data_IF_546558255551
#
_entry.id   IF_546558255551
#
_cell.length_a   1.000
_cell.length_b   1.000
_cell.length_c   1.000
_cell.angle_alpha   90.00
_cell.angle_beta   90.00
_cell.angle_gamma   90.00
#
_symmetry.space_group_name_H-M   'P 1'
#
loop_
_entity.id
_entity.type
_entity.pdbx_description
1 polymer ?
#
# COMPACT_ATOMS: atom_id res chain seq x y z
N UNK A 1 -9.72 9.76 28.71
CA UNK A 1 -8.96 11.18 29.00
C UNK A 1 -7.71 10.86 28.94
N UNK A 2 -7.10 9.94 29.58
CA UNK A 2 -5.57 9.78 30.14
C UNK A 2 -4.84 9.29 28.87
N UNK A 3 -5.91 8.64 27.74
CA UNK A 3 -5.02 8.50 26.78
C UNK A 3 -4.98 9.87 25.15
N UNK A 4 -5.75 10.67 25.72
CA UNK A 4 -6.00 11.82 24.70
C UNK A 4 -4.50 12.99 25.21
N UNK A 5 -4.38 13.15 26.71
CA UNK A 5 -3.32 13.35 27.46
C UNK A 5 -1.60 12.77 26.55
N UNK A 6 -1.88 12.02 26.64
CA UNK A 6 -0.51 10.83 26.09
C UNK A 6 -0.50 11.02 25.38
N UNK A 7 -1.51 11.64 23.99
CA UNK A 7 -1.15 11.80 22.66
C UNK A 7 -0.43 12.96 22.67
N UNK A 8 -1.15 14.09 23.07
CA UNK A 8 -0.98 15.27 23.38
C UNK A 8 0.96 15.15 23.79
N UNK A 9 1.13 14.62 24.68
CA UNK A 9 2.24 15.26 25.64
C UNK A 9 3.28 14.34 24.37
N UNK A 10 3.32 13.61 23.54
CA UNK A 10 4.29 12.69 22.50
C UNK A 10 3.98 13.07 21.24
N UNK A 11 2.97 13.95 20.70
CA UNK A 11 2.98 15.01 19.75
C UNK A 11 3.74 15.98 19.99
N UNK A 12 3.63 16.50 21.07
CA UNK A 12 4.70 18.05 21.65
C UNK A 12 5.64 17.85 21.81
N UNK A 13 6.46 16.49 22.16
CA UNK A 13 7.83 15.95 22.00
C UNK A 13 8.33 15.72 20.86
N UNK A 14 7.74 15.41 20.06
CA UNK A 14 7.86 15.00 18.38
C UNK A 14 8.42 16.25 17.46
N UNK A 15 7.25 17.01 17.85
CA UNK A 15 7.58 18.77 17.54
C UNK A 15 8.79 19.09 18.03
N UNK A 16 9.05 19.07 19.06
CA UNK A 16 10.61 20.16 19.61
C UNK A 16 11.48 18.73 19.00
N UNK A 17 11.74 17.50 19.32
CA UNK A 17 12.48 16.67 18.65
C UNK A 17 12.92 16.81 17.17
N UNK A 18 11.78 17.09 16.13
CA UNK A 18 12.16 17.35 14.86
C UNK A 18 12.41 19.08 14.96
N UNK A 19 12.32 19.68 15.62
CA UNK A 19 12.64 21.52 15.55
C UNK A 19 14.45 21.06 15.71
N UNK A 20 14.54 20.75 16.96
CA UNK A 20 16.06 20.17 17.24
C UNK A 20 16.92 19.88 16.27
N UNK A 21 16.28 18.47 15.03
CA UNK A 21 17.14 17.49 14.12
C UNK A 21 16.97 17.99 13.22
N UNK A 22 16.20 19.55 12.36
CA UNK A 22 16.13 19.69 11.41
C UNK A 22 17.37 20.31 10.97
N UNK A 23 18.68 21.08 11.31
CA UNK A 23 19.73 20.99 10.86
C UNK A 23 20.68 20.29 10.69
N UNK A 24 20.29 19.06 11.56
CA UNK A 24 21.76 17.90 11.56
C UNK A 24 20.75 17.00 10.29
N UNK A 25 19.66 17.06 9.88
CA UNK A 25 19.07 16.27 8.94
C UNK A 25 18.99 17.18 8.14
N UNK A 26 19.23 18.59 7.89
CA UNK A 26 19.32 18.86 6.41
C UNK A 26 20.47 18.77 5.82
N UNK A 27 21.49 18.35 6.97
CA UNK A 27 23.02 18.33 6.35
C UNK A 27 22.96 16.85 5.43
N UNK A 28 22.70 15.85 6.42
CA UNK A 28 22.46 14.13 6.13
C UNK A 28 21.75 14.29 4.39
N UNK A 29 20.53 14.74 5.04
CA UNK A 29 19.76 14.83 3.07
C UNK A 29 20.60 15.63 2.23
N UNK A 30 21.58 16.41 2.09
CA UNK A 30 22.37 16.79 0.98
C UNK A 30 23.30 15.20 1.03
N UNK A 31 23.84 14.79 1.78
CA UNK A 31 24.77 13.61 1.61
C UNK A 31 24.08 12.39 0.86
N UNK A 32 22.35 12.54 0.59
CA UNK A 32 21.96 11.37 0.09
C UNK A 32 22.13 11.25 -1.08
N UNK A 33 22.67 11.91 -2.10
CA UNK A 33 22.37 12.20 -3.04
C UNK A 33 22.61 13.37 -4.34
N UNK A 34 23.06 13.63 -5.42
CA UNK A 34 22.81 14.97 -6.00
C UNK A 34 21.35 14.76 -6.90
N UNK A 35 21.07 15.88 -6.70
CA UNK A 35 19.63 16.30 -7.20
C UNK A 35 19.90 16.53 -8.59
N UNK A 36 19.38 16.42 -9.80
CA UNK A 36 19.85 17.01 -11.35
C UNK A 36 18.80 17.86 -11.32
N UNK A 37 18.35 19.11 -12.53
CA UNK A 37 17.52 19.47 -13.09
C UNK A 37 16.51 18.56 -13.83
N UNK A 38 15.43 18.60 -14.18
CA UNK A 38 14.24 17.58 -14.67
C UNK A 38 14.22 16.46 -13.66
N UNK A 39 14.61 16.63 -12.46
CA UNK A 39 14.48 15.31 -11.74
C UNK A 39 13.18 15.38 -11.61
N UNK A 40 12.09 14.13 -11.26
CA UNK A 40 10.85 13.54 -10.93
C UNK A 40 10.56 13.97 -9.13
N UNK A 41 9.82 14.33 -8.53
CA UNK A 41 9.93 14.51 -7.08
C UNK A 41 9.02 13.37 -6.81
N UNK A 42 9.03 12.65 -5.72
CA UNK A 42 7.94 12.39 -4.63
C UNK A 42 7.73 13.13 -3.28
N UNK A 43 6.52 13.77 -3.39
CA UNK A 43 5.93 14.32 -2.39
C UNK A 43 5.61 13.42 -1.10
N UNK A 44 6.41 13.40 -0.30
CA UNK A 44 5.80 12.69 1.00
C UNK A 44 6.20 13.84 2.78
N UNK A 45 4.98 14.13 3.16
CA UNK A 45 4.44 14.97 4.26
C UNK A 45 4.24 14.60 5.40
N UNK A 46 4.00 13.32 5.62
CA UNK A 46 3.45 12.36 6.84
C UNK A 46 4.39 12.34 7.43
N UNK A 47 3.97 11.79 8.81
CA UNK A 47 4.82 11.23 10.01
C UNK A 47 5.65 10.15 9.67
N UNK A 48 6.46 9.60 9.81
CA UNK A 48 7.03 8.01 10.43
C UNK A 48 6.12 6.96 9.93
N UNK A 49 5.39 7.05 10.71
CA UNK A 49 4.71 5.95 11.02
C UNK A 49 3.47 5.60 9.98
N UNK A 50 4.06 6.50 8.82
CA UNK A 50 2.89 6.61 6.80
C UNK A 50 3.68 5.93 6.35
N UNK A 51 5.52 5.36 6.66
CA UNK A 51 6.54 5.49 5.50
C UNK A 51 6.07 3.93 5.02
N UNK A 52 5.63 3.25 5.27
CA UNK A 52 4.94 1.80 4.73
C UNK A 52 4.06 2.03 3.35
N UNK A 53 3.00 3.41 2.90
CA UNK A 53 3.03 3.96 1.88
C UNK A 53 3.75 4.03 0.49
N UNK A 54 5.45 4.80 1.28
CA UNK A 54 6.33 4.64 0.42
C UNK A 54 7.03 3.74 0.22
N UNK A 55 7.18 2.97 1.08
CA UNK A 55 7.51 1.61 1.03
C UNK A 55 7.41 0.62 -0.32
N UNK A 56 6.17 0.52 -0.24
CA UNK A 56 5.35 -0.37 -1.47
C UNK A 56 5.22 0.54 -2.80
N UNK A 57 6.35 2.22 -2.54
CA UNK A 57 7.07 2.23 -4.25
C UNK A 57 8.10 2.16 -4.79
N UNK A 58 8.82 2.61 -3.73
CA UNK A 58 10.21 2.15 -3.67
C UNK A 58 11.40 1.62 -4.55
N UNK A 59 11.00 0.09 -5.01
CA UNK A 59 11.46 -0.73 -5.95
C UNK A 59 11.13 0.04 -7.36
N UNK A 60 9.83 0.10 -7.56
CA UNK A 60 9.37 0.54 -8.81
C UNK A 60 10.20 2.57 -9.11
N UNK A 61 9.75 3.32 -7.75
CA UNK A 61 10.77 4.12 -8.25
C UNK A 61 12.49 4.39 -8.06
N UNK A 62 12.83 3.43 -7.58
CA UNK A 62 14.42 3.26 -8.07
C UNK A 62 14.38 2.68 -9.07
N UNK A 63 13.69 1.72 -9.27
CA UNK A 63 13.89 0.72 -11.17
C UNK A 63 13.68 2.47 -11.81
N UNK A 64 12.94 3.25 -11.82
CA UNK A 64 13.01 4.51 -12.38
C UNK A 64 13.87 5.31 -12.31
N UNK A 65 14.57 5.41 -11.03
CA UNK A 65 15.86 6.54 -11.41
C UNK A 65 17.09 5.61 -12.52
N UNK A 66 16.70 4.79 -12.36
CA UNK A 66 17.80 4.00 -13.43
C UNK A 66 17.75 4.99 -14.65
N UNK A 67 16.53 5.25 -15.12
CA UNK A 67 16.23 6.14 -16.81
C UNK A 67 15.81 7.56 -16.49
N UNK A 68 15.20 7.77 -15.04
CA UNK A 68 14.94 9.07 -14.93
C UNK A 68 15.52 9.32 -13.47
N UNK A 69 16.01 10.98 -13.25
CA UNK A 69 15.87 11.14 -11.95
C UNK A 69 14.97 11.08 -11.36
N UNK A 70 14.83 10.36 -9.92
CA UNK A 70 13.92 10.60 -9.21
C UNK A 70 14.36 11.12 -7.43
N UNK A 71 13.72 11.77 -6.67
CA UNK A 71 13.90 12.09 -5.62
C UNK A 71 12.71 12.15 -4.56
N UNK A 72 12.99 12.23 -3.03
CA UNK A 72 12.07 12.06 -2.37
C UNK A 72 12.23 13.78 -1.31
N UNK A 73 10.78 13.75 -1.54
CA UNK A 73 10.78 15.49 -0.92
C UNK A 73 10.29 15.13 0.47
N UNK A 74 10.64 15.30 1.79
CA UNK A 74 10.25 15.30 2.91
C UNK A 74 10.52 16.41 4.00
N UNK A 75 9.22 16.33 4.51
CA UNK A 75 9.04 17.57 5.78
C UNK A 75 9.48 17.60 6.95
N UNK A 76 9.46 16.71 7.26
CA UNK A 76 10.15 16.02 8.71
C UNK A 76 11.45 15.37 8.86
N UNK A 77 12.26 15.40 9.82
CA UNK A 77 13.71 15.05 10.29
C UNK A 77 13.10 13.22 10.42
N UNK A 78 12.25 12.93 10.98
CA UNK A 78 12.09 11.66 11.64
C UNK A 78 11.55 10.94 10.89
N UNK A 79 10.35 11.14 9.81
CA UNK A 79 9.96 10.53 8.36
C UNK A 79 11.55 10.50 7.35
N UNK A 80 12.29 11.45 6.87
CA UNK A 80 12.74 11.92 6.62
C UNK A 80 14.45 10.49 6.65
N UNK A 81 14.78 10.29 7.94
CA UNK A 81 15.38 9.77 8.20
C UNK A 81 15.33 8.19 8.53
N UNK A 82 13.74 7.54 8.47
CA UNK A 82 13.33 6.48 7.87
C UNK A 82 13.48 6.27 6.74
N UNK A 83 13.25 7.51 5.58
CA UNK A 83 13.28 7.42 4.28
C UNK A 83 14.64 6.81 3.73
N UNK A 84 15.65 7.94 4.56
CA UNK A 84 17.33 7.11 4.32
C UNK A 84 17.63 6.26 4.34
N UNK A 85 16.92 5.20 5.56
CA UNK A 85 17.16 3.88 5.90
C UNK A 85 16.91 2.49 4.99
N UNK A 86 15.27 3.13 3.85
CA UNK A 86 14.67 1.68 3.45
C UNK A 86 15.10 2.56 1.66
N UNK A 87 15.35 3.71 1.42
CA UNK A 87 15.54 3.66 0.37
C UNK A 87 16.92 4.60 -0.51
N UNK A 88 17.11 3.98 -1.34
CA UNK A 88 18.50 4.81 -2.19
C UNK A 88 18.49 5.66 -2.31
N UNK A 89 16.92 6.36 -2.71
CA UNK A 89 16.92 7.80 -3.33
C UNK A 89 17.34 8.97 -3.11
N UNK A 90 17.48 10.36 -3.68
CA UNK A 90 18.38 11.07 -2.84
C UNK A 90 16.64 11.74 -2.12
N UNK A 91 17.49 12.31 -0.94
CA UNK A 91 16.42 13.03 -0.41
C UNK A 91 16.22 14.26 -0.10
N UNK A 92 15.74 14.85 -0.44
CA UNK A 92 15.17 16.37 -0.11
C UNK A 92 14.50 17.12 1.22
N UNK A 93 14.80 18.01 1.92
CA UNK A 93 14.63 18.74 3.56
C UNK A 93 13.92 19.79 2.77
N UNK A 94 11.92 19.50 3.48
CA UNK A 94 11.62 20.81 2.43
C UNK A 94 10.23 21.12 3.72
N UNK A 95 11.04 21.38 5.21
CA UNK A 95 9.55 22.29 6.14
C UNK A 95 8.92 22.83 6.02
N UNK A 96 9.09 23.25 4.91
CA UNK A 96 7.96 25.00 4.69
C UNK A 96 8.17 25.36 3.57
N UNK A 97 7.31 26.13 3.11
CA UNK A 97 6.97 26.66 1.39
C UNK A 97 8.29 27.47 1.19
N UNK A 98 8.96 28.27 2.17
CA UNK A 98 9.99 28.74 1.23
C UNK A 98 11.10 27.75 0.61
N UNK A 99 11.08 26.75 1.58
CA UNK A 99 12.02 25.51 1.21
C UNK A 99 12.08 24.57 0.11
N UNK A 100 10.49 24.54 0.31
CA UNK A 100 9.98 24.03 -1.19
C UNK A 100 9.92 24.69 -2.38
N UNK A 101 9.67 26.00 -2.44
CA UNK A 101 9.41 27.16 -3.44
C UNK A 101 10.85 26.95 -4.10
N UNK A 102 12.22 26.73 -3.08
CA UNK A 102 13.65 27.11 -3.82
C UNK A 102 13.73 25.77 -4.41
N UNK A 103 13.28 24.57 -3.97
CA UNK A 103 13.56 23.71 -4.29
C UNK A 103 13.25 23.09 -5.66
N UNK A 104 11.36 23.60 -5.67
CA UNK A 104 11.10 23.32 -6.83
C UNK A 104 11.75 24.19 -8.29
N UNK A 105 12.23 25.58 -8.00
CA UNK A 105 12.98 26.51 -8.71
C UNK A 105 14.04 26.43 -9.07
N UNK A 106 15.13 25.05 -8.26
CA UNK A 106 16.31 25.17 -8.43
C UNK A 106 16.64 23.74 -9.37
N UNK A 107 15.70 22.95 -9.00
CA UNK A 107 15.63 21.35 -10.16
C UNK A 107 14.97 21.55 -11.32
N UNK A 108 14.09 22.94 -11.51
CA UNK A 108 13.44 22.66 -12.77
C UNK A 108 12.17 21.04 -12.12
N UNK A 109 11.61 21.29 -11.36
CA UNK A 109 10.79 19.81 -11.33
C UNK A 109 9.69 19.81 -12.22
N UNK A 110 9.76 18.29 -13.47
CA UNK A 110 8.84 18.48 -13.96
C UNK A 110 7.21 18.08 -13.90
N UNK A 111 7.45 16.90 -12.53
CA UNK A 111 6.53 16.05 -12.55
C UNK A 111 6.85 15.82 -11.05
N UNK A 112 5.18 15.61 -10.47
CA UNK A 112 5.72 15.80 -8.77
C UNK A 112 4.89 14.13 -8.77
N UNK A 113 5.07 13.49 -7.72
CA UNK A 113 4.05 11.84 -7.48
C UNK A 113 3.68 12.03 -6.22
N UNK A 114 2.28 11.60 -5.71
CA UNK A 114 1.81 11.21 -4.77
C UNK A 114 1.75 10.02 -4.34
N UNK A 115 2.03 9.15 -3.16
CA UNK A 115 1.63 8.18 -2.88
C UNK A 115 -0.02 8.32 -1.77
N UNK A 116 -0.40 9.09 -1.41
CA UNK A 116 -1.47 9.50 -0.73
C UNK A 116 -1.89 10.67 -0.71
N UNK A 117 -3.39 10.48 -0.08
CA UNK A 117 -4.33 11.69 0.23
C UNK A 117 -4.15 12.17 1.30
N UNK A 118 -3.63 13.11 1.60
CA UNK A 118 -3.26 14.09 2.61
C UNK A 118 -3.26 15.54 2.61
N UNK A 119 -3.98 16.37 3.49
CA UNK A 119 -4.03 17.78 3.62
C UNK A 119 -2.71 18.77 2.75
N UNK A 120 -1.59 18.19 4.14
CA UNK A 120 -0.34 18.80 3.37
C UNK A 120 0.21 19.07 1.55
N UNK A 121 -0.51 18.02 1.02
CA UNK A 121 -0.51 17.80 -0.21
C UNK A 121 -0.76 19.36 -1.16
N UNK A 122 -1.46 19.40 -1.15
CA UNK A 122 -1.86 21.33 -0.99
C UNK A 122 -0.20 21.98 -1.29
N UNK A 123 0.04 21.95 -0.56
CA UNK A 123 1.44 22.74 -0.10
C UNK A 123 2.18 22.67 -1.28
N UNK A 124 2.31 21.56 -1.89
CA UNK A 124 3.16 21.19 -3.43
C UNK A 124 1.92 21.14 -4.42
N UNK A 125 0.94 20.77 -4.36
CA UNK A 125 -0.04 21.01 -5.32
C UNK A 125 -0.20 22.53 -6.18
N UNK A 126 -0.07 23.35 -4.91
CA UNK A 126 0.24 24.98 -5.16
C UNK A 126 0.80 25.47 -6.39
N UNK A 127 2.02 24.75 -6.56
CA UNK A 127 2.84 25.35 -7.98
C UNK A 127 2.28 24.49 -8.73
N UNK A 128 2.02 25.63 -9.73
CA UNK A 128 1.10 25.44 -11.22
C UNK A 128 2.31 24.20 -12.61
N UNK A 129 3.70 24.59 -11.93
CA UNK A 129 4.50 24.39 -13.32
C UNK A 129 4.67 22.55 -13.60
N UNK A 130 4.94 21.99 -12.44
CA UNK A 130 5.01 20.41 -12.18
C UNK A 130 3.44 20.19 -12.93
N UNK A 131 3.61 18.56 -13.14
CA UNK A 131 2.62 17.93 -13.58
C UNK A 131 2.37 16.87 -12.16
N UNK A 132 1.24 17.16 -11.87
CA UNK A 132 0.60 16.85 -10.32
C UNK A 132 0.06 15.42 -10.64
N UNK A 133 1.26 14.11 -10.36
CA UNK A 133 0.35 12.62 -10.56
C UNK A 133 0.12 12.21 -9.36
N UNK A 134 -1.26 12.00 -9.15
CA UNK A 134 -1.38 10.70 -7.90
C UNK A 134 -1.31 9.24 -8.22
N UNK A 135 -0.83 8.54 -7.71
CA UNK A 135 -0.45 7.24 -7.39
C UNK A 135 -0.92 6.17 -6.27
N UNK A 136 -1.39 6.88 -4.94
CA UNK A 136 -2.07 6.00 -3.86
C UNK A 136 -0.98 4.93 -3.98
N UNK A 137 -1.24 3.86 -2.81
CA UNK A 137 -0.67 3.37 -2.35
C UNK A 137 -1.32 1.58 -2.26
N UNK A 138 -1.61 1.55 -3.59
CA UNK A 138 -2.75 0.12 -3.11
C UNK A 138 -3.67 0.35 -4.08
N UNK A 139 -4.09 -1.20 -5.41
CA UNK A 139 -5.63 -1.12 -5.68
C UNK A 139 -6.75 -1.12 -4.93
N UNK A 140 -7.69 -1.11 -4.53
CA UNK A 140 -8.81 -1.62 -3.85
C UNK A 140 -9.93 -0.96 -4.03
N UNK A 141 -11.20 -1.43 -3.83
CA UNK A 141 -12.73 -1.10 -3.75
C UNK A 141 -13.32 -0.54 -3.10
N UNK A 142 -11.86 0.00 -2.04
CA UNK A 142 -12.55 1.03 -0.84
C UNK A 142 -13.09 2.20 -0.99
N UNK A 143 -14.14 2.83 -0.54
CA UNK A 143 -14.11 4.41 -0.81
C UNK A 143 -13.42 5.45 -1.28
N UNK A 144 -12.46 4.79 -0.04
CA UNK A 144 -11.33 5.72 0.37
C UNK A 144 -10.54 6.26 -1.71
N UNK A 145 -10.81 5.05 -2.28
CA UNK A 145 -10.19 4.96 -3.83
C UNK A 145 -10.46 5.96 -4.45
N UNK A 146 -11.75 6.45 -4.03
CA UNK A 146 -13.27 6.99 -4.86
C UNK A 146 -12.92 8.81 -3.98
N UNK A 147 -11.97 9.89 -4.24
CA UNK A 147 -12.03 10.53 -3.49
C UNK A 147 -12.04 11.88 -4.67
N UNK A 148 -12.62 12.73 -4.11
CA UNK A 148 -12.66 14.17 -4.99
C UNK A 148 -11.51 14.80 -4.83
N UNK A 149 -10.31 14.60 -3.85
CA UNK A 149 -9.35 14.71 -3.91
C UNK A 149 -8.19 14.19 -5.10
N UNK A 150 -8.78 13.47 -6.22
CA UNK A 150 -8.86 12.97 -7.39
C UNK A 150 -8.28 14.15 -8.29
N UNK A 151 -9.45 14.81 -7.83
CA UNK A 151 -9.59 16.31 -9.20
C UNK A 151 -8.18 17.63 -8.42
N UNK A 152 -7.54 17.37 -8.12
CA UNK A 152 -6.65 18.14 -7.22
C UNK A 152 -5.35 18.00 -8.28
N UNK A 153 -5.26 16.45 -9.19
CA UNK A 153 -4.04 16.62 -9.67
C UNK A 153 -4.22 16.18 -11.18
N UNK A 154 -3.27 16.27 -11.93
CA UNK A 154 -3.17 16.54 -13.69
C UNK A 154 -3.38 15.39 -14.05
N UNK A 155 -3.07 14.56 -12.89
CA UNK A 155 -3.30 12.70 -13.41
C UNK A 155 -3.16 11.73 -12.54
N UNK A 156 -3.98 10.86 -12.59
CA UNK A 156 -4.21 9.46 -11.96
C UNK A 156 -3.52 8.55 -12.22
N UNK A 157 -2.88 7.69 -11.83
CA UNK A 157 -2.16 6.26 -12.35
C UNK A 157 -2.89 5.46 -11.36
N UNK A 158 -3.61 4.54 -11.95
CA UNK A 158 -4.36 3.25 -11.72
C UNK A 158 -4.17 2.21 -12.09
N UNK A 159 -4.73 0.84 -11.47
CA UNK A 159 -3.94 -0.51 -11.58
C UNK A 159 -4.83 -0.73 -13.15
N UNK A 160 -6.16 -0.74 -13.37
CA UNK A 160 -6.84 -1.11 -14.56
C UNK A 160 -7.59 -0.40 -14.63
N UNK A 161 -8.54 -0.86 -15.60
CA UNK A 161 -9.80 -0.16 -15.79
C UNK A 161 -10.81 -0.45 -14.54
N UNK A 162 -10.94 -1.22 -14.20
CA UNK A 162 -11.75 -1.42 -13.04
C UNK A 162 -11.68 0.01 -11.83
N UNK A 163 -10.35 0.27 -11.82
CA UNK A 163 -10.42 1.87 -10.92
C UNK A 163 -10.95 2.89 -12.05
N UNK A 164 -10.34 3.03 -12.73
CA UNK A 164 -11.04 4.02 -14.04
C UNK A 164 -12.50 3.80 -13.90
N UNK A 165 -13.06 3.00 -13.90
CA UNK A 165 -15.21 2.69 -14.18
C UNK A 165 -15.51 3.23 -12.79
N UNK A 166 -14.65 2.95 -11.93
CA UNK A 166 -14.88 2.86 -10.83
C UNK A 166 -15.30 5.01 -10.19
N UNK A 167 -13.72 5.35 -10.68
CA UNK A 167 -13.63 6.85 -10.85
C UNK A 167 -14.58 7.51 -11.27
N UNK A 168 -15.09 6.82 -12.81
CA UNK A 168 -15.59 7.60 -14.07
C UNK A 168 -17.29 7.54 -13.39
N UNK A 169 -17.54 6.63 -13.21
CA UNK A 169 -19.10 6.91 -12.27
C UNK A 169 -19.34 7.10 -11.17
N UNK A 170 -18.46 7.35 -10.26
CA UNK A 170 -18.98 8.01 -8.92
C UNK A 170 -18.12 9.76 -8.96
N UNK A 171 -17.17 9.99 -9.35
CA UNK A 171 -16.52 11.38 -8.88
C UNK A 171 -17.41 12.24 -10.14
N UNK A 172 -18.41 12.59 -9.87
CA UNK A 172 -18.82 13.82 -10.44
C UNK A 172 -18.38 14.67 -11.21
N UNK A 173 -18.46 14.70 -12.52
CA UNK A 173 -17.55 15.99 -13.56
C UNK A 173 -16.00 15.89 -13.21
N UNK A 174 -15.44 14.55 -13.05
CA UNK A 174 -14.31 14.08 -13.60
C UNK A 174 -14.09 13.59 -14.61
N UNK A 175 -13.06 14.53 -15.95
CA UNK A 175 -13.36 13.70 -16.84
C UNK A 175 -11.98 12.17 -16.59
N UNK A 176 -12.41 11.44 -16.41
CA UNK A 176 -11.58 10.08 -16.26
C UNK A 176 -10.94 10.09 -17.85
N UNK A 177 -11.21 10.33 -18.62
CA UNK A 177 -10.42 9.66 -19.93
C UNK A 177 -9.19 10.82 -20.02
N UNK A 178 -9.45 12.03 -20.06
CA UNK A 178 -8.39 12.75 -19.87
C UNK A 178 -7.40 12.92 -18.91
N UNK A 179 -7.52 12.77 -17.87
CA UNK A 179 -7.16 12.10 -16.40
C UNK A 179 -5.86 10.80 -16.16
N UNK A 180 -6.63 9.99 -16.20
CA UNK A 180 -6.58 8.43 -16.18
C UNK A 180 -5.83 7.71 -16.52
N UNK A 181 -4.37 7.44 -16.49
CA UNK A 181 -3.69 6.32 -16.78
C UNK A 181 -3.40 4.82 -16.26
N UNK A 182 -3.87 3.59 -17.16
CA UNK A 182 -3.68 2.39 -16.41
C UNK A 182 -2.00 1.98 -16.58
N UNK A 183 -1.57 2.09 -15.31
CA UNK A 183 -0.14 1.02 -15.08
C UNK A 183 -0.24 0.09 -14.81
N UNK A 184 -0.83 -1.04 -14.59
CA UNK A 184 -0.69 -2.12 -14.01
C UNK A 184 -0.24 -1.54 -12.49
N UNK A 185 0.33 -3.28 -11.73
CA UNK A 185 0.48 -3.10 -10.41
C UNK A 185 1.96 -3.20 -10.97
N UNK A 186 3.36 -2.14 -11.06
CA UNK A 186 4.85 -2.29 -10.89
C UNK A 186 5.28 -2.55 -9.98
N UNK A 187 4.77 -2.47 -8.39
CA UNK A 187 5.28 -3.18 -7.03
C UNK A 187 5.57 -4.73 -7.71
N UNK A 188 4.43 -5.83 -8.32
CA UNK A 188 4.00 -7.20 -8.21
C UNK A 188 5.91 -7.58 -9.53
N UNK A 189 5.99 -6.35 -10.31
CA UNK A 189 7.15 -6.75 -11.50
C UNK A 189 8.52 -6.99 -10.62
N UNK A 190 8.61 -7.05 -9.52
CA UNK A 190 9.84 -6.95 -8.41
C UNK A 190 9.99 -8.04 -7.79
N UNK A 191 11.01 -8.51 -7.76
CA UNK A 191 11.54 -9.91 -6.86
C UNK A 191 11.71 -9.58 -5.44
N UNK A 192 11.02 -10.12 -4.01
CA UNK A 192 11.16 -9.81 -2.92
C UNK A 192 11.68 -10.69 -1.86
N UNK A 193 12.94 -10.23 -1.02
CA UNK A 193 13.41 -11.02 -0.32
C UNK A 193 12.81 -11.35 0.79
N UNK A 194 13.00 -12.37 1.83
CA UNK A 194 12.73 -12.51 3.01
C UNK A 194 11.93 -14.14 3.27
N UNK A 195 11.54 -14.65 2.35
CA UNK A 195 10.76 -16.22 2.49
C UNK A 195 11.90 -16.58 3.60
N UNK A 196 10.93 -17.25 4.61
CA UNK A 196 11.79 -18.09 5.17
C UNK A 196 12.42 -19.37 4.88
N UNK A 197 13.41 -20.26 5.45
CA UNK A 197 13.78 -21.06 4.91
C UNK A 197 13.02 -22.78 5.42
N UNK A 198 11.88 -22.85 5.43
CA UNK A 198 10.64 -24.31 4.81
C UNK A 198 11.16 -24.78 4.26
N UNK A 199 11.12 -26.48 5.21
CA UNK A 199 11.59 -27.72 4.31
C UNK A 199 10.75 -27.84 3.13
N UNK A 200 10.51 -28.23 2.35
CA UNK A 200 9.51 -29.34 1.18
C UNK A 200 8.80 -30.18 1.97
N UNK A 201 7.59 -30.11 2.73
CA UNK A 201 7.04 -31.13 3.39
C UNK A 201 5.92 -31.22 2.99
N UNK A 202 5.11 -30.99 1.76
CA UNK A 202 3.91 -30.96 1.81
C UNK A 202 2.96 -30.24 2.17
N UNK A 203 3.13 -29.38 3.26
CA UNK A 203 2.24 -28.38 3.61
C UNK A 203 1.64 -27.46 3.14
N UNK A 204 0.63 -27.01 2.71
CA UNK A 204 0.25 -25.84 1.97
C UNK A 204 0.16 -24.55 2.52
N UNK A 205 0.78 -23.74 2.41
CA UNK A 205 1.00 -22.31 2.79
C UNK A 205 -0.11 -21.52 3.14
N UNK A 206 -0.54 -21.13 4.03
CA UNK A 206 -1.52 -20.05 3.94
C UNK A 206 -1.20 -18.85 4.49
N UNK A 207 -1.10 -18.13 3.72
CA UNK A 207 -0.87 -16.36 3.96
C UNK A 207 -2.10 -15.64 4.73
N UNK A 208 -1.83 -15.28 5.58
CA UNK A 208 -3.13 -14.29 6.85
C UNK A 208 -2.76 -12.95 6.84
N UNK A 209 -3.46 -11.99 5.74
CA UNK A 209 -3.20 -11.08 6.04
C UNK A 209 -4.17 -9.89 6.30
N UNK A 210 -4.67 -9.83 7.42
CA UNK A 210 -5.86 -9.04 7.97
C UNK A 210 -5.43 -7.57 7.95
N UNK A 211 -6.54 -6.30 7.26
CA UNK A 211 -6.85 -5.49 8.01
C UNK A 211 -6.56 -4.72 9.40
N UNK A 212 -6.03 -3.80 9.79
CA UNK A 212 -6.84 -3.31 10.99
C UNK A 212 -8.48 -2.60 11.50
N UNK A 213 -8.44 -2.55 12.70
CA UNK A 213 -9.71 -1.90 13.51
C UNK A 213 -10.49 -0.63 12.20
N UNK A 214 -9.35 -0.04 11.86
CA UNK A 214 -9.96 1.24 10.64
C UNK A 214 -10.09 2.58 11.87
N UNK A 215 -10.08 3.56 11.32
CA UNK A 215 -9.66 4.96 11.74
C UNK A 215 -11.27 5.54 11.79
N UNK A 216 -12.74 4.87 11.11
CA UNK A 216 -13.76 5.14 11.49
C UNK A 216 -14.67 3.85 10.95
N UNK A 217 -16.14 3.96 11.73
CA UNK A 217 -16.58 2.36 11.91
C UNK A 217 -16.78 1.76 10.16
N UNK A 218 -16.96 2.84 9.32
CA UNK A 218 -17.08 2.21 7.89
C UNK A 218 -15.76 1.75 7.18
N UNK A 219 -14.83 1.95 7.96
CA UNK A 219 -13.67 1.15 7.68
C UNK A 219 -12.98 0.29 8.37
N UNK A 220 -14.35 -0.75 9.16
CA UNK A 220 -13.73 -1.33 10.37
C UNK A 220 -13.82 -2.96 9.59
N UNK A 221 -13.08 -3.23 8.93
CA UNK A 221 -12.73 -4.44 8.05
C UNK A 221 -12.05 -5.32 8.76
N UNK A 222 -11.52 -5.09 9.53
CA UNK A 222 -10.18 -6.38 10.28
C UNK A 222 -11.17 -7.50 10.68
N UNK A 223 -10.39 -8.38 10.15
CA UNK A 223 -11.17 -9.86 10.76
C UNK A 223 -9.93 -10.41 12.01
N UNK A 224 -9.29 -10.32 12.60
CA UNK A 224 -8.11 -10.36 13.42
C UNK A 224 -9.03 -10.78 14.92
N UNK A 225 -10.01 -10.10 15.08
CA UNK A 225 -10.93 -9.92 16.27
C UNK A 225 -12.23 -11.03 16.11
N UNK A 226 -12.76 -11.10 15.31
CA UNK A 226 -13.92 -11.77 15.06
C UNK A 226 -13.70 -13.30 14.43
N UNK A 227 -12.90 -13.18 13.25
CA UNK A 227 -12.26 -14.56 12.97
C UNK A 227 -11.26 -14.94 13.31
N UNK A 228 -10.23 -13.99 13.25
CA UNK A 228 -8.38 -14.82 13.09
C UNK A 228 -8.44 -15.67 14.49
N UNK A 229 -8.75 -15.65 15.21
CA UNK A 229 -7.87 -16.08 16.63
C UNK A 229 -8.64 -18.05 16.10
N UNK A 230 -9.77 -17.71 16.23
CA UNK A 230 -10.73 -19.10 15.57
C UNK A 230 -9.68 -20.06 14.56
N UNK A 231 -9.96 -18.82 13.15
CA UNK A 231 -8.97 -19.86 12.17
C UNK A 231 -8.08 -20.05 11.96
N UNK A 232 -7.07 -19.44 12.77
CA UNK A 232 -5.59 -19.47 13.49
C UNK A 232 -5.49 -20.69 13.99
N UNK A 233 -6.40 -20.79 15.30
CA UNK A 233 -6.03 -21.90 15.92
C UNK A 233 -6.77 -23.30 15.23
N UNK A 234 -7.40 -23.51 14.62
CA UNK A 234 -8.27 -24.43 13.72
C UNK A 234 -7.27 -24.72 12.76
N UNK A 235 -6.20 -24.25 11.83
CA UNK A 235 -5.52 -24.43 10.96
C UNK A 235 -4.19 -24.61 11.65
N UNK A 236 -3.48 -24.18 12.95
CA UNK A 236 -2.49 -24.53 13.39
C UNK A 236 -2.24 -25.93 13.94
N UNK A 237 -3.91 -26.54 14.31
CA UNK A 237 -3.93 -27.84 14.60
C UNK A 237 -3.63 -28.64 13.79
N UNK A 238 -3.74 -28.67 12.18
CA UNK A 238 -3.87 -29.35 11.57
C UNK A 238 -2.07 -29.38 10.48
N UNK A 239 -1.71 -30.56 10.93
CA UNK A 239 -0.30 -30.62 10.14
C UNK A 239 -0.33 -30.25 8.32
N UNK A 240 -1.17 -30.16 8.02
CA UNK A 240 -1.67 -30.07 6.28
C UNK A 240 -1.15 -28.09 6.01
N UNK A 241 -1.25 -27.78 7.08
CA UNK A 241 -1.22 -25.91 6.78
C UNK A 241 -0.11 -25.59 7.35
N UNK A 242 0.01 -24.35 6.53
CA UNK A 242 1.68 -23.78 7.30
C UNK A 242 1.17 -21.95 7.36
N UNK A 243 1.09 -21.67 8.19
CA UNK A 243 0.65 -20.53 8.52
C UNK A 243 1.75 -18.80 8.03
N UNK A 244 1.50 -18.54 7.26
CA UNK A 244 2.66 -16.75 7.45
C UNK A 244 1.25 -16.56 7.94
N UNK A 245 1.23 -15.76 9.35
CA UNK A 245 0.77 -14.57 9.84
C UNK A 245 1.12 -13.06 9.36
N UNK A 246 0.51 -12.28 8.84
CA UNK A 246 1.35 -10.65 8.70
C UNK A 246 0.09 -10.14 9.41
N UNK A 247 0.00 -9.49 10.44
CA UNK A 247 -0.51 -8.20 11.56
C UNK A 247 -0.16 -6.74 10.89
N UNK A 248 -1.51 -6.31 10.91
CA UNK A 248 -1.13 -4.59 9.98
C UNK A 248 -0.36 -3.90 10.89
N UNK A 249 0.43 -3.50 10.98
CA UNK A 249 1.18 -2.75 12.24
C UNK A 249 0.44 -1.54 12.92
N UNK A 250 -0.79 -1.49 12.61
CA UNK A 250 -1.89 -0.10 13.01
C UNK A 250 -2.39 -1.50 13.70
N UNK A 251 -2.92 -2.74 13.53
CA UNK A 251 -3.72 -3.63 14.66
C UNK A 251 -3.45 -3.44 15.91
N UNK A 252 -4.72 -2.83 16.58
CA UNK A 252 -4.37 -3.02 17.95
C UNK A 252 -4.31 -1.46 18.45
N UNK A 253 -4.16 -0.65 17.59
CA UNK A 253 -3.89 1.34 17.75
C UNK A 253 -5.07 1.75 18.51
N UNK A 254 -6.78 1.28 17.76
CA UNK A 254 -8.13 1.68 18.37
C UNK A 254 -8.68 0.89 19.10
N UNK A 255 -8.15 -0.38 19.00
CA UNK A 255 -9.04 -1.39 19.54
C UNK A 255 -8.26 -2.37 20.54
N UNK A 256 -8.48 -2.32 21.80
CA UNK A 256 -8.11 -3.38 22.70
C UNK A 256 -8.16 -4.82 22.50
N UNK A 257 -9.61 -5.04 21.59
CA UNK A 257 -9.96 -6.48 21.48
C UNK A 257 -9.06 -6.86 20.11
N UNK A 258 -8.89 -6.39 19.28
CA UNK A 258 -8.23 -6.31 18.37
C UNK A 258 -6.47 -6.33 18.75
N UNK A 259 -5.94 -5.76 19.76
CA UNK A 259 -4.60 -6.14 20.13
C UNK A 259 -4.32 -6.95 21.32
N UNK A 260 -5.75 -7.67 21.86
CA UNK A 260 -5.59 -8.85 22.35
C UNK A 260 -5.51 -10.11 21.21
N UNK A 261 -6.55 -10.11 20.53
CA UNK A 261 -6.90 -11.17 19.41
C UNK A 261 -5.52 -11.29 18.24
N UNK A 262 -4.60 -10.50 18.16
CA UNK A 262 -3.22 -10.15 17.81
C UNK A 262 -2.63 -10.64 18.20
N UNK A 263 -1.89 -10.61 19.61
CA UNK A 263 -1.53 -11.70 21.34
C UNK A 263 -2.03 -13.21 20.89
N UNK A 264 -2.79 -13.23 20.71
CA UNK A 264 -3.44 -14.79 20.83
C UNK A 264 -3.06 -15.23 19.84
N UNK A 265 -2.99 -15.01 18.66
CA UNK A 265 -2.61 -15.33 17.22
C UNK A 265 -1.15 -15.68 17.10
N UNK A 266 -0.53 -15.02 17.80
CA UNK A 266 1.00 -14.94 17.93
C UNK A 266 1.58 -16.08 18.92
N UNK A 267 0.88 -16.52 20.08
CA UNK A 267 0.59 -17.49 21.07
C UNK A 267 0.33 -18.63 20.65
N UNK A 268 -0.91 -19.03 19.66
CA UNK A 268 -1.00 -20.07 18.91
C UNK A 268 0.36 -20.39 18.05
N UNK A 269 1.11 -19.51 17.32
CA UNK A 269 1.53 -20.00 15.88
C UNK A 269 2.80 -20.30 17.30
N UNK A 270 3.44 -19.46 17.58
CA UNK A 270 4.50 -19.73 18.55
C UNK A 270 4.37 -20.70 19.61
N UNK A 271 3.18 -22.07 19.66
CA UNK A 271 3.13 -22.90 20.32
C UNK A 271 3.30 -24.19 19.84
N UNK A 272 3.34 -23.58 18.14
CA UNK A 272 3.58 -24.81 17.63
C UNK A 272 5.23 -24.63 16.88
N UNK A 273 6.16 -24.15 17.78
CA UNK A 273 7.58 -23.56 17.13
C UNK A 273 7.68 -23.13 15.99
N UNK A 274 8.59 -23.51 15.50
CA UNK A 274 9.41 -22.56 13.98
C UNK A 274 8.65 -23.22 12.84
N UNK A 275 7.09 -23.99 13.10
CA UNK A 275 6.37 -24.39 11.80
C UNK A 275 5.91 -23.17 11.33
N UNK A 276 4.81 -22.43 12.01
CA UNK A 276 4.14 -21.37 11.53
C UNK A 276 5.04 -19.95 11.43
N UNK A 277 4.39 -18.95 10.60
CA UNK A 277 5.38 -17.73 11.09
C UNK A 277 4.85 -16.42 11.21
N UNK A 278 4.85 -15.86 12.14
CA UNK A 278 4.32 -14.21 12.44
C UNK A 278 5.55 -13.48 11.79
N UNK A 279 5.04 -12.76 10.65
CA UNK A 279 5.59 -12.43 9.36
C UNK A 279 5.81 -10.37 9.82
N UNK A 280 6.82 -10.16 10.42
CA UNK A 280 6.43 -8.97 10.69
C UNK A 280 8.32 -7.74 9.51
N UNK A 281 8.29 -8.46 8.17
CA UNK A 281 9.42 -8.35 7.86
C UNK A 281 8.34 -7.56 6.75
N UNK A 282 9.54 -7.71 5.53
CA UNK A 282 8.75 -7.00 4.09
C UNK A 282 8.08 -7.25 3.44
N UNK A 283 7.20 -6.71 2.35
CA UNK A 283 5.84 -7.32 2.19
C UNK A 283 6.10 -7.30 0.60
N UNK A 284 5.66 -8.35 0.11
CA UNK A 284 6.06 -8.74 -1.19
C UNK A 284 6.20 -10.37 -1.55
N UNK A 285 7.45 -10.78 -0.72
CA UNK A 285 7.65 -12.27 -0.84
C UNK A 285 6.78 -13.44 -1.16
N UNK A 286 5.68 -12.73 -0.14
CA UNK A 286 4.61 -13.53 0.19
C UNK A 286 3.84 -14.43 -0.82
N UNK A 287 4.08 -13.75 -2.02
CA UNK A 287 3.07 -14.24 -3.42
C UNK A 287 3.79 -14.84 -3.75
N UNK A 288 4.80 -15.33 -4.06
CA UNK A 288 5.45 -16.27 -4.45
C UNK A 288 5.81 -17.36 -3.59
N UNK A 289 5.61 -17.54 -2.42
CA UNK A 289 5.75 -18.36 -1.50
C UNK A 289 4.84 -18.73 -0.91
N UNK A 290 3.35 -18.09 -0.86
CA UNK A 290 2.27 -18.78 -0.01
C UNK A 290 1.49 -19.74 -1.21
N UNK A 291 0.48 -20.11 -1.04
CA UNK A 291 0.02 -21.19 -1.69
C UNK A 291 -1.64 -20.50 -1.83
N UNK A 292 -1.92 -20.31 -0.78
CA UNK A 292 -3.48 -19.35 -0.65
C UNK A 292 -3.08 -18.62 0.20
N UNK A 293 -4.24 -17.50 -0.16
CA UNK A 293 -4.41 -15.93 0.73
C UNK A 293 -5.59 -16.00 1.66
N UNK A 294 -5.67 -15.89 2.57
CA UNK A 294 -6.79 -15.09 3.55
C UNK A 294 -6.53 -13.69 3.91
N UNK A 295 -7.49 -12.67 3.58
CA UNK A 295 -7.54 -11.38 3.89
C UNK A 295 -8.75 -10.69 4.45
N UNK A 296 -9.23 -9.99 4.33
CA UNK A 296 -10.46 -9.05 4.55
C UNK A 296 -10.37 -8.24 2.75
N UNK A 297 -11.06 -7.16 3.10
CA UNK A 297 -11.15 -6.05 2.05
C UNK A 297 -9.77 -5.17 2.44
N UNK A 298 -8.76 -5.80 1.84
CA UNK A 298 -7.63 -5.16 1.67
C UNK A 298 -7.35 -4.90 0.61
N UNK A 299 -6.09 -3.81 0.36
CA UNK A 299 -5.36 -3.67 -1.23
C UNK A 299 -4.14 -5.42 -1.36
N UNK A 300 -4.25 -6.03 -0.22
CA UNK A 300 -3.54 -7.23 0.41
C UNK A 300 -4.67 -8.22 -1.36
N UNK A 301 -5.56 -7.97 -1.07
CA UNK A 301 -7.02 -9.03 -1.79
C UNK A 301 -6.28 -9.27 -3.44
N UNK A 302 -5.84 -7.59 -4.05
CA UNK A 302 -5.94 -7.37 -5.02
C UNK A 302 -4.70 -7.79 -5.37
N UNK A 303 -3.54 -7.21 -4.53
CA UNK A 303 -2.21 -7.87 -4.70
C UNK A 303 -2.12 -9.70 -4.87
N UNK A 304 -3.03 -10.20 -4.78
CA UNK A 304 -2.85 -11.13 -4.51
C UNK A 304 -4.16 -11.52 -5.65
N UNK A 305 -4.70 -11.29 -6.25
CA UNK A 305 -5.43 -11.40 -7.67
C UNK A 305 -4.61 -11.20 -8.47
N UNK A 306 -3.49 -10.69 -8.40
CA UNK A 306 -2.56 -10.85 -9.42
C UNK A 306 -1.97 -11.75 -9.60
N UNK A 307 -1.77 -12.50 -8.96
CA UNK A 307 -1.13 -14.36 -8.69
C UNK A 307 -1.41 -14.98 -9.27
N UNK A 308 -3.37 -14.94 -9.36
CA UNK A 308 -4.36 -16.02 -9.93
C UNK A 308 -4.05 -16.94 -8.91
N UNK A 309 -3.66 -17.31 -7.92
CA UNK A 309 -3.67 -17.79 -6.63
C UNK A 309 -5.06 -18.05 -6.07
N UNK A 310 -5.55 -19.26 -5.18
CA UNK A 310 -6.50 -19.52 -4.53
C UNK A 310 -6.14 -17.97 -3.50
N UNK A 311 -7.70 -17.50 -3.44
CA UNK A 311 -7.74 -16.51 -2.84
C UNK A 311 -9.53 -16.70 -1.82
N UNK A 312 -9.18 -16.42 -0.34
CA UNK A 312 -10.24 -16.23 0.88
C UNK A 312 -10.38 -14.90 1.24
N UNK A 313 -11.71 -14.33 1.29
CA UNK A 313 -12.19 -13.26 1.76
C UNK A 313 -12.97 -13.23 2.78
N UNK A 314 -12.82 -12.22 3.72
CA UNK A 314 -13.38 -12.52 5.29
C UNK A 314 -14.34 -11.63 5.40
N UNK A 315 -15.65 -11.70 5.43
CA UNK A 315 -16.97 -10.87 5.70
C UNK A 315 -16.77 -10.23 6.85
N UNK A 316 -16.69 -8.67 6.79
CA UNK A 316 -16.45 -7.56 7.95
C UNK A 316 -18.06 -8.02 9.10
N UNK A 317 -17.22 -8.31 10.06
CA UNK A 317 -18.54 -8.62 11.74
C UNK A 317 -18.34 -7.24 12.11
N UNK A 318 -19.04 -6.18 11.29
CA UNK A 318 -19.34 -5.00 11.45
C UNK A 318 -20.44 -4.06 10.27
N UNK A 319 -21.47 -4.21 10.96
CA UNK A 319 -22.80 -4.06 10.40
C UNK A 319 -22.63 -2.63 9.73
N UNK A 320 -21.51 -1.70 10.27
CA UNK A 320 -21.30 0.18 9.82
C UNK A 320 -20.16 -0.31 8.15
N UNK A 321 -19.68 -1.54 8.44
CA UNK A 321 -18.56 -1.95 7.15
C UNK A 321 -19.07 -1.91 6.29
N UNK A 322 -18.55 -1.27 5.06
CA UNK A 322 -19.41 -1.47 3.49
C UNK A 322 -18.53 -2.87 2.99
N UNK A 323 -19.31 -3.59 2.55
CA UNK A 323 -18.71 -4.43 2.11
C UNK A 323 -19.01 -4.21 0.15
N UNK A 324 -18.03 -3.95 -0.15
CA UNK A 324 -18.27 -3.06 -1.56
C UNK A 324 -19.37 -3.85 -2.64
N UNK A 325 -19.94 -3.66 -3.48
CA UNK A 325 -20.44 -4.40 -4.59
C UNK A 325 -19.44 -3.76 -5.69
N UNK A 326 -18.27 -5.11 -5.65
CA UNK A 326 -17.37 -5.24 -7.42
C UNK A 326 -17.29 -6.81 -7.57
N UNK A 327 -16.87 -6.37 -8.98
CA UNK A 327 -16.41 -7.67 -9.74
C UNK A 327 -15.93 -8.37 -9.09
N UNK A 328 -14.56 -8.41 -8.50
CA UNK A 328 -13.92 -8.83 -8.09
C UNK A 328 -14.62 -9.76 -6.15
N UNK A 329 -14.82 -8.79 -5.92
CA UNK A 329 -15.62 -9.37 -4.24
C UNK A 329 -17.01 -9.98 -4.80
N UNK A 330 -17.58 -10.13 -5.89
CA UNK A 330 -19.07 -11.10 -5.87
C UNK A 330 -18.32 -12.22 -6.61
N UNK A 331 -17.29 -12.38 -7.21
CA UNK A 331 -16.49 -13.78 -7.97
C UNK A 331 -15.40 -14.75 -7.03
N UNK A 332 -14.97 -13.80 -5.76
CA UNK A 332 -14.03 -14.62 -4.45
C UNK A 332 -14.90 -14.82 -3.46
N UNK A 333 -14.72 -16.03 -3.39
CA UNK A 333 -15.08 -17.07 -2.11
C UNK A 333 -15.15 -16.32 -1.05
N UNK A 334 -16.06 -16.12 0.01
CA UNK A 334 -16.01 -15.84 1.39
C UNK A 334 -15.74 -16.23 2.60
N UNK A 335 -15.73 -16.21 3.90
CA UNK A 335 -16.21 -16.55 4.98
C UNK A 335 -16.76 -15.47 6.19
N UNK A 336 -17.83 -16.09 6.92
CA UNK A 336 -18.10 -15.19 7.81
C UNK A 336 -17.97 -15.68 8.86
N UNK A 337 -18.07 -14.85 10.25
CA UNK A 337 -17.74 -15.19 11.43
C UNK A 337 -18.00 -16.55 12.20
N UNK A 338 -19.54 -17.36 11.34
CA UNK A 338 -19.55 -18.28 11.63
C UNK A 338 -19.39 -19.72 11.45
N UNK A 339 -18.52 -19.51 9.74
CA UNK A 339 -17.67 -20.63 9.08
C UNK A 339 -16.09 -19.93 9.53
N UNK A 340 -15.52 -19.49 10.60
CA UNK A 340 -14.35 -19.58 10.98
C UNK A 340 -13.57 -20.63 11.85
N UNK A 341 -14.45 -21.40 12.49
CA UNK A 341 -14.08 -23.22 13.24
C UNK A 341 -14.01 -23.74 11.92
N UNK A 342 -14.60 -23.51 10.59
CA UNK A 342 -14.20 -24.68 9.87
C UNK A 342 -13.22 -24.26 8.62
N UNK A 343 -12.89 -23.17 8.61
CA UNK A 343 -12.23 -22.36 7.59
C UNK A 343 -10.72 -23.59 6.98
N UNK A 344 -10.16 -25.02 7.64
CA UNK A 344 -9.58 -25.77 6.94
C UNK A 344 -10.76 -26.53 5.87
N UNK A 345 -11.56 -26.81 6.38
CA UNK A 345 -12.33 -27.75 5.12
C UNK A 345 -12.60 -26.24 4.03
N UNK A 346 -12.92 -25.32 4.87
CA UNK A 346 -13.25 -24.17 3.43
C UNK A 346 -12.05 -24.15 2.42
N UNK A 347 -11.12 -23.96 3.25
CA UNK A 347 -9.83 -23.71 1.86
C UNK A 347 -9.19 -24.97 1.11
N UNK A 348 -9.76 -26.46 2.04
CA UNK A 348 -9.77 -27.81 1.59
C UNK A 348 -10.44 -27.81 0.25
N UNK A 349 -11.96 -27.75 0.23
CA UNK A 349 -12.50 -27.22 -0.75
C UNK A 349 -12.63 -26.58 -2.14
N UNK A 350 -11.80 -25.26 -1.35
CA UNK A 350 -11.20 -24.23 -2.46
C UNK A 350 -10.19 -24.79 -3.45
N UNK A 351 -9.13 -25.49 -2.88
CA UNK A 351 -8.00 -26.04 -3.49
C UNK A 351 -8.12 -26.98 -4.32
N UNK A 352 -9.42 -28.13 -4.03
CA UNK A 352 -9.65 -29.15 -5.29
C UNK A 352 -10.71 -28.54 -6.12
N UNK A 353 -10.99 -27.25 -6.13
CA UNK A 353 -12.05 -27.25 -7.58
C UNK A 353 -11.09 -26.12 -8.14
N UNK A 354 -11.04 -27.41 -9.47
CA UNK A 354 -10.41 -26.44 -10.51
C UNK A 354 -10.38 -24.79 -10.84
N UNK A 355 -11.82 -24.42 -10.58
CA UNK A 355 -12.47 -23.37 -11.21
C UNK A 355 -12.42 -22.42 -10.26
N UNK A 356 -12.14 -22.66 -8.94
CA UNK A 356 -12.02 -21.83 -7.67
C UNK A 356 -10.57 -21.79 -7.02
N UNK A 357 -9.65 -23.08 -7.90
CA UNK A 357 -7.94 -22.72 -7.55
C UNK A 357 -7.50 -22.09 -8.09
N UNK A 358 -8.24 -21.06 -9.19
CA UNK A 358 -7.18 -20.55 -10.05
C UNK A 358 -8.33 -19.07 -9.99
N UNK A 359 -7.85 -17.62 -9.70
CA UNK A 359 -8.77 -16.62 -10.34
C UNK A 359 -8.80 -16.62 -12.12
N UNK A 360 -10.30 -15.95 -12.15
CA UNK A 360 -10.61 -15.51 -13.84
C UNK A 360 -9.64 -14.88 -14.65
N UNK A 361 -8.56 -15.12 -15.43
CA UNK A 361 -7.66 -14.28 -16.39
C UNK A 361 -8.60 -13.00 -16.80
N UNK A 362 -9.24 -12.99 -17.02
CA UNK A 362 -10.24 -11.92 -17.46
C UNK A 362 -10.63 -10.67 -16.52
N UNK A 363 -10.75 -11.14 -15.01
CA UNK A 363 -10.73 -10.18 -13.83
C UNK A 363 -9.24 -9.78 -13.61
N UNK A 364 -8.07 -10.73 -13.60
CA UNK A 364 -7.07 -10.10 -13.13
C UNK A 364 -6.57 -9.23 -14.61
N UNK A 365 -7.08 -9.60 -15.87
CA UNK A 365 -6.91 -8.46 -17.05
C UNK A 365 -7.78 -7.00 -16.75
N UNK A 366 -9.07 -7.56 -16.15
CA UNK A 366 -9.69 -6.13 -16.15
C UNK A 366 -9.12 -5.57 -14.78
N UNK A 367 -8.38 -6.14 -13.84
CA UNK A 367 -8.11 -5.10 -12.72
C UNK A 367 -7.05 -4.25 -12.99
N UNK A 368 -6.16 -4.97 -13.85
CA UNK A 368 -4.30 -5.23 -13.88
C UNK A 368 -3.62 -4.57 -15.32
N UNK A 369 -4.60 -5.26 -16.20
CA UNK A 369 -4.51 -5.42 -17.70
C UNK A 369 -3.36 -6.24 -18.38
N UNK A 370 -2.44 -6.15 -18.99
CA UNK A 370 -1.22 -7.13 -19.09
C UNK A 370 -0.31 -7.49 -18.07
N UNK A 371 -0.34 -8.80 -17.18
CA UNK A 371 0.77 -8.98 -16.16
C UNK A 371 1.47 -9.52 -16.60
N UNK A 372 1.94 -10.01 -17.62
CA UNK A 372 3.39 -10.13 -18.28
C UNK A 372 4.40 -9.65 -17.72
N UNK A 373 5.67 -10.26 -17.18
CA UNK A 373 7.22 -9.79 -16.49
C UNK A 373 7.34 -8.95 -17.05
N UNK A 374 7.23 -7.42 -16.02
CA UNK A 374 7.47 -6.31 -16.06
C UNK A 374 6.63 -5.41 -17.24
N UNK A 375 6.11 -6.04 -17.50
CA UNK A 375 5.01 -4.97 -18.37
C UNK A 375 3.88 -3.72 -17.54
N UNK A 376 4.04 -4.10 -16.27
CA UNK A 376 3.22 -2.98 -15.84
C UNK A 376 4.55 -1.85 -15.43
N UNK A 377 5.46 -1.98 -14.63
CA UNK A 377 6.62 -1.55 -15.07
C UNK A 377 7.21 -0.66 -16.36
N UNK A 378 6.86 -1.35 -17.14
CA UNK A 378 6.80 -0.24 -18.74
C UNK A 378 5.86 0.64 -19.13
N UNK A 379 4.50 0.00 -18.59
CA UNK A 379 3.63 1.32 -18.65
C UNK A 379 3.76 2.22 -17.53
N UNK A 380 3.88 2.21 -16.61
CA UNK A 380 4.56 3.25 -15.51
C UNK A 380 5.33 4.02 -15.87
N UNK A 381 6.97 3.65 -16.37
CA UNK A 381 7.91 4.24 -16.94
C UNK A 381 7.26 5.11 -18.59
N UNK A 382 6.21 4.14 -19.10
CA UNK A 382 5.46 5.10 -20.11
C UNK A 382 4.85 6.17 -19.70
N UNK A 383 3.50 5.90 -18.81
CA UNK A 383 2.86 7.18 -18.45
C UNK A 383 3.92 8.40 -17.32
N UNK A 384 4.48 7.82 -16.52
CA UNK A 384 5.85 8.98 -16.25
C UNK A 384 6.27 10.00 -17.36
N UNK A 385 7.01 9.23 -18.23
CA UNK A 385 7.09 9.86 -19.90
C UNK A 385 6.31 10.52 -20.51
N UNK A 386 5.37 10.54 -20.49
CA UNK A 386 3.85 11.03 -21.10
C UNK A 386 3.95 12.82 -20.14
N UNK A 387 3.94 12.31 -18.76
CA UNK A 387 3.41 13.45 -17.74
C UNK A 387 4.54 14.72 -17.66
N UNK A 388 6.22 14.27 -18.45
CA UNK A 388 7.38 14.33 -18.61
C UNK A 388 7.04 15.51 -19.77
N UNK A 389 6.57 15.01 -21.23
CA UNK A 389 6.40 14.95 -22.45
C UNK A 389 5.52 16.62 -22.08
N UNK A 390 4.04 16.10 -21.62
CA UNK A 390 3.09 16.98 -21.21
C UNK A 390 3.63 18.64 -20.64
N UNK A 391 4.78 18.04 -19.52
CA UNK A 391 5.07 19.57 -18.63
C UNK A 391 5.79 19.87 -19.76
N UNK A 392 6.91 19.97 -20.95
CA UNK A 392 7.56 20.32 -21.67
C UNK A 392 6.65 21.22 -22.57
N UNK A 393 5.76 20.44 -23.29
CA UNK A 393 4.71 20.94 -24.50
C UNK A 393 3.95 21.87 -24.02
N UNK A 394 3.71 21.78 -22.37
CA UNK A 394 2.48 23.27 -21.98
C UNK A 394 3.72 24.16 -20.86
N UNK A 395 4.83 24.63 -21.57
CA UNK A 395 5.78 25.79 -20.60
C UNK A 395 5.20 26.50 -19.74
N UNK A 396 5.03 26.23 -17.95
CA UNK A 396 4.73 27.24 -17.27
C UNK A 396 5.67 27.88 -16.72
N UNK A 397 5.77 29.48 -16.53
CA UNK A 397 6.40 29.69 -15.54
C UNK A 397 6.45 29.48 -14.02
N UNK A 398 7.85 28.87 -13.79
CA UNK A 398 8.60 28.64 -12.25
C UNK A 398 7.57 29.89 -11.67
N UNK A 399 6.88 29.65 -10.87
CA UNK A 399 5.98 30.57 -9.87
C UNK A 399 7.27 30.86 -8.24
#
# INVERSE_FOLDING_TARGET
>A
MLSRARRYTREGGRLVTNRVRAKSFARRSVGSGDIAAGSIAVFFSTGPENVYQLEHWLRPLERLHQTRPVFVIVSRPDTGTKVLEVSSLPVAFAPGSIALERLVRAHAVPVVLYVNHVELNFRMIRFASPVHVYLGHGESDKDSSISNQNKAYDRVFVAGEAAKERIATHLRGFDADAHVRLIGRPQLDHEYAGAPAWAVDGATRVFYAPTWEGDRPSMGYGSVASHGVAMMRQLAADPRWRIVYRPHPRSGFNSAAHAQADREIRAILHGHGERHLVDTGDYGWQWDFADVCITDVSSVAYDWLATGKPLLVTVPDNEHALFPESTFLSEVPTIATSGADAVGDVLALLLKDSRSATIDDALVHHYFGETAHRASTARFHAAVDEAIAYAADNPLPLL
#
